data_IF_601059284081
#
_entry.id   IF_601059284081
#
_cell.length_a   1.000
_cell.length_b   1.000
_cell.length_c   1.000
_cell.angle_alpha   90.00
_cell.angle_beta   90.00
_cell.angle_gamma   90.00
#
_symmetry.space_group_name_H-M   'P 1'
#
loop_
_entity.id
_entity.type
_entity.pdbx_description
1 polymer ?
#
# COMPACT_ATOMS: atom_id res chain seq x y z
N UNK A 1 -14.70 7.10 1.66
CA UNK A 1 -12.91 6.39 2.31
C UNK A 1 -12.95 5.92 3.47
N UNK A 2 -13.75 6.52 4.42
CA UNK A 2 -13.60 5.62 6.22
C UNK A 2 -14.31 4.06 5.87
N UNK A 3 -15.77 4.45 5.23
CA UNK A 3 -16.09 2.79 4.91
C UNK A 3 -15.13 1.33 4.78
N UNK A 4 -14.37 1.76 2.88
CA UNK A 4 -13.93 1.16 2.46
C UNK A 4 -12.59 0.68 2.82
N UNK A 5 -11.93 2.18 3.16
CA UNK A 5 -10.48 1.99 3.16
C UNK A 5 -9.42 0.49 3.84
N UNK A 6 -10.15 0.02 4.96
CA UNK A 6 -9.44 -1.09 5.25
C UNK A 6 -9.68 -2.88 4.51
N UNK A 7 -10.97 -2.50 3.41
CA UNK A 7 -11.40 -3.65 2.62
C UNK A 7 -10.57 -4.03 1.48
N UNK A 8 -10.56 -2.32 0.94
CA UNK A 8 -9.61 -2.08 -0.49
C UNK A 8 -8.27 -2.32 -0.12
N UNK A 9 -7.65 -1.89 1.06
CA UNK A 9 -6.22 -2.49 1.79
C UNK A 9 -6.27 -3.86 1.56
N UNK A 10 -6.92 -4.61 2.01
CA UNK A 10 -6.86 -5.88 2.77
C UNK A 10 -7.34 -6.70 1.26
N UNK A 11 -7.89 -6.60 0.30
CA UNK A 11 -8.13 -6.70 -0.70
C UNK A 11 -6.97 -7.02 -1.64
N UNK A 12 -6.06 -5.85 -2.04
CA UNK A 12 -4.74 -5.34 -2.42
C UNK A 12 -4.07 -6.22 -2.08
N UNK A 13 -3.89 -6.39 -0.57
CA UNK A 13 -2.85 -7.45 -0.04
C UNK A 13 -2.94 -8.68 -0.24
N UNK A 14 -4.21 -9.10 -0.41
CA UNK A 14 -4.58 -10.86 -0.87
C UNK A 14 -4.31 -11.08 -2.22
N UNK A 15 -4.90 -9.69 -2.99
CA UNK A 15 -4.23 -10.02 -4.27
C UNK A 15 -2.64 -10.24 -4.62
N UNK A 16 -1.50 -9.48 -4.02
CA UNK A 16 -0.29 -9.84 -4.13
C UNK A 16 -0.04 -10.82 -3.65
N UNK A 17 -0.69 -11.38 -2.22
CA UNK A 17 -0.55 -12.84 -1.72
C UNK A 17 -0.45 -14.34 -2.83
N UNK A 18 -1.44 -14.06 -3.76
CA UNK A 18 -2.15 -15.02 -4.59
C UNK A 18 -0.80 -14.84 -6.18
N UNK A 19 -0.46 -13.54 -6.00
CA UNK A 19 -0.17 -13.20 -7.27
C UNK A 19 1.34 -13.44 -7.20
N UNK A 20 2.14 -13.99 -5.75
CA UNK A 20 3.42 -14.28 -5.11
C UNK A 20 3.18 -16.08 -5.46
N UNK A 21 1.90 -16.22 -4.53
CA UNK A 21 1.88 -17.67 -4.54
C UNK A 21 2.08 -18.48 -6.47
N UNK A 22 1.44 -17.78 -7.34
CA UNK A 22 1.68 -17.84 -8.69
C UNK A 22 2.65 -17.87 -9.01
N UNK A 23 3.78 -16.98 -9.42
CA UNK A 23 5.22 -17.02 -9.71
C UNK A 23 6.21 -17.70 -8.83
N UNK A 24 6.61 -18.89 -9.61
CA UNK A 24 7.43 -19.71 -9.47
C UNK A 24 8.77 -18.91 -8.30
N UNK A 25 9.56 -17.81 -8.97
CA UNK A 25 10.72 -17.25 -8.01
C UNK A 25 9.73 -16.66 -6.55
N UNK A 26 8.66 -15.79 -6.53
CA UNK A 26 8.03 -15.68 -5.43
C UNK A 26 7.74 -16.78 -4.69
N UNK A 27 7.10 -17.87 -4.88
CA UNK A 27 6.41 -19.38 -4.06
C UNK A 27 7.67 -19.81 -3.72
N UNK A 28 9.09 -19.80 -4.13
CA UNK A 28 9.75 -20.66 -3.74
C UNK A 28 10.91 -19.66 -2.54
N UNK A 29 10.79 -18.83 -2.96
CA UNK A 29 11.50 -17.86 -1.61
C UNK A 29 10.67 -17.06 -0.50
N UNK A 30 8.98 -17.49 -0.71
CA UNK A 30 8.23 -16.84 0.11
C UNK A 30 7.14 -17.96 0.33
N UNK A 31 7.63 -18.65 1.18
CA UNK A 31 6.53 -19.85 0.64
C UNK A 31 5.63 -19.57 2.07
N UNK A 32 4.05 -20.08 1.71
CA UNK A 32 2.88 -19.70 2.86
C UNK A 32 3.02 -18.28 3.18
N UNK A 33 2.84 -17.67 2.32
CA UNK A 33 3.21 -15.84 2.94
C UNK A 33 2.04 -15.28 3.77
N UNK A 34 0.47 -15.89 2.79
CA UNK A 34 -0.54 -15.53 3.53
C UNK A 34 -0.53 -15.68 4.65
N UNK A 35 -0.60 -17.33 5.24
CA UNK A 35 -0.31 -18.39 6.58
C UNK A 35 0.68 -16.89 7.71
N UNK A 36 2.22 -17.09 7.12
CA UNK A 36 2.87 -16.22 7.61
C UNK A 36 2.50 -14.81 8.27
N UNK A 37 1.93 -14.17 7.10
CA UNK A 37 1.04 -12.77 7.83
C UNK A 37 0.10 -13.13 8.90
N UNK A 38 -0.79 -13.97 8.21
CA UNK A 38 -1.45 -14.08 10.22
C UNK A 38 -0.92 -14.79 10.84
N UNK A 39 0.30 -15.40 10.97
CA UNK A 39 1.20 -15.70 12.29
C UNK A 39 1.51 -14.51 12.92
N UNK A 40 2.39 -13.50 11.92
CA UNK A 40 2.14 -12.40 12.31
C UNK A 40 1.50 -12.04 13.21
N UNK A 41 0.70 -11.36 13.04
CA UNK A 41 -0.84 -10.53 13.58
C UNK A 41 -0.95 -11.20 14.21
N UNK A 42 -1.29 -12.83 15.00
CA UNK A 42 -1.72 -13.17 16.08
C UNK A 42 -0.50 -13.14 17.28
N UNK A 43 0.64 -12.98 16.55
CA UNK A 43 1.86 -12.22 17.76
C UNK A 43 1.76 -10.89 18.21
N UNK A 44 0.38 -10.05 17.87
CA UNK A 44 0.39 -8.50 18.27
C UNK A 44 -0.07 -8.40 19.08
N UNK A 45 -0.16 -7.11 20.39
CA UNK A 45 1.25 -6.42 20.32
C UNK A 45 2.81 -7.09 20.38
N UNK A 46 3.61 -6.35 20.14
CA UNK A 46 4.93 -6.45 20.19
C UNK A 46 5.92 -5.23 20.51
N UNK A 47 6.65 -5.44 21.41
CA UNK A 47 7.61 -4.37 21.39
C UNK A 47 8.83 -4.75 20.65
N UNK A 48 9.65 -3.95 20.04
CA UNK A 48 10.59 -3.95 18.69
C UNK A 48 11.60 -2.65 19.27
N UNK A 49 12.44 -3.03 18.88
CA UNK A 49 13.97 -2.35 18.68
C UNK A 49 13.95 -2.42 17.23
N UNK A 50 14.64 -1.24 16.98
CA UNK A 50 15.05 -1.20 15.61
C UNK A 50 15.95 0.24 15.14
N UNK A 51 16.91 -0.43 14.37
CA UNK A 51 17.16 1.39 13.32
C UNK A 51 15.92 1.91 12.87
N UNK A 52 15.72 3.09 12.98
CA UNK A 52 15.17 4.12 12.50
C UNK A 52 15.44 4.19 11.18
N UNK A 53 14.35 4.20 9.95
CA UNK A 53 14.89 3.52 8.56
C UNK A 53 15.36 5.20 8.04
N UNK A 54 15.09 6.43 8.40
CA UNK A 54 15.33 8.09 8.15
C UNK A 54 16.71 8.35 9.10
N UNK A 55 16.90 7.61 10.03
CA UNK A 55 17.95 8.97 11.10
C UNK A 55 18.35 7.80 11.68
N UNK A 56 18.50 6.37 11.12
CA UNK A 56 19.73 5.39 11.72
C UNK A 56 19.43 5.54 13.35
N UNK A 57 18.69 6.23 14.28
CA UNK A 57 18.86 6.02 15.33
C UNK A 57 18.59 4.46 16.24
N UNK A 58 18.63 4.27 17.24
CA UNK A 58 17.58 3.31 18.10
C UNK A 58 16.07 3.49 18.22
N UNK A 59 15.06 3.02 17.61
CA UNK A 59 13.56 3.38 17.53
C UNK A 59 13.13 2.23 18.73
N UNK A 60 12.68 2.72 20.09
CA UNK A 60 12.09 1.08 20.62
C UNK A 60 10.04 2.01 20.01
N UNK A 61 9.68 0.79 19.55
CA UNK A 61 8.32 0.86 19.54
C UNK A 61 7.43 -0.40 20.36
N UNK A 62 5.87 -0.20 20.33
CA UNK A 62 5.32 -1.13 19.66
C UNK A 62 4.69 -1.36 18.64
N UNK A 63 4.93 -2.70 17.90
CA UNK A 63 3.87 -2.68 17.04
C UNK A 63 2.54 -4.01 17.47
N UNK A 64 1.67 -2.67 16.76
CA UNK A 64 -0.13 -3.38 16.83
C UNK A 64 -0.15 -4.24 15.81
N UNK A 65 -1.47 -4.73 15.56
CA UNK A 65 -1.83 -5.22 14.26
C UNK A 65 -2.72 -3.99 13.35
N UNK A 66 -2.73 -2.78 14.19
CA UNK A 66 -3.14 -1.54 13.42
C UNK A 66 -1.88 -0.92 12.81
N UNK A 67 -0.76 -0.72 13.54
CA UNK A 67 0.52 -0.24 13.05
C UNK A 67 1.31 -1.13 11.89
N UNK A 68 1.34 -2.41 11.72
CA UNK A 68 1.48 -3.40 10.90
C UNK A 68 0.57 -3.33 9.56
N UNK A 69 -0.32 -3.39 9.51
CA UNK A 69 -1.38 -3.48 8.52
C UNK A 69 -1.25 -1.74 7.81
N UNK A 70 -0.85 -0.93 8.79
CA UNK A 70 -0.16 0.60 8.33
C UNK A 70 0.44 0.35 7.65
N UNK A 71 2.03 -0.50 7.85
CA UNK A 71 3.40 -0.18 7.25
C UNK A 71 2.98 -1.20 5.97
N UNK A 72 2.51 -2.06 6.13
CA UNK A 72 2.05 -2.99 4.34
C UNK A 72 1.13 -2.17 3.44
N UNK A 73 0.09 -0.81 3.61
CA UNK A 73 -0.84 -0.31 3.03
C UNK A 73 0.22 0.57 2.28
N UNK A 74 0.90 1.66 3.03
CA UNK A 74 1.75 2.35 1.79
C UNK A 74 2.11 1.48 1.08
N UNK A 75 3.45 0.60 0.61
CA UNK A 75 3.69 0.02 -0.29
C UNK A 75 3.11 -0.59 -1.66
N UNK A 76 1.83 -0.50 -1.02
CA UNK A 76 0.73 -1.39 -1.92
C UNK A 76 0.54 0.00 -3.11
N UNK A 77 0.84 0.99 -2.70
CA UNK A 77 0.75 1.99 -3.33
C UNK A 77 1.06 1.89 -5.12
N UNK A 78 2.72 1.10 -5.16
CA UNK A 78 3.03 1.21 -6.76
C UNK A 78 3.58 -0.24 -6.33
N UNK A 79 3.71 -0.86 -7.81
CA UNK A 79 3.90 -1.85 -7.85
C UNK A 79 5.46 -2.55 -7.52
N UNK A 80 6.41 -1.55 -7.69
CA UNK A 80 7.66 -1.57 -7.56
C UNK A 80 7.98 -1.83 -5.70
N UNK A 81 7.22 -1.17 -5.14
CA UNK A 81 7.43 -1.42 -3.71
C UNK A 81 6.55 -2.50 -3.12
N UNK A 82 5.38 -2.66 -3.55
CA UNK A 82 4.35 -3.87 -3.56
C UNK A 82 5.22 -5.47 -3.31
N UNK A 83 6.53 -5.46 -4.81
CA UNK A 83 6.89 -6.82 -5.20
C UNK A 83 8.10 -7.01 -3.65
N UNK A 84 8.37 -6.08 -2.88
CA UNK A 84 9.15 -5.90 -2.25
C UNK A 84 8.62 -6.46 -0.34
N UNK A 85 7.10 -6.50 -0.07
CA UNK A 85 6.55 -6.50 0.68
C UNK A 85 6.27 -8.21 0.70
N UNK A 86 6.60 -9.27 -0.25
CA UNK A 86 6.55 -10.48 0.64
C UNK A 86 7.67 -10.69 1.65
N UNK A 87 8.80 -10.56 0.88
CA UNK A 87 10.24 -10.15 1.81
C UNK A 87 10.33 -9.73 3.52
N UNK A 88 9.79 -8.62 3.42
CA UNK A 88 9.21 -7.93 4.25
C UNK A 88 7.84 -7.94 5.17
N UNK A 89 7.49 -8.55 4.75
CA UNK A 89 6.29 -9.47 5.81
C UNK A 89 7.24 -11.13 6.11
N UNK A 90 7.74 -11.81 5.49
CA UNK A 90 8.60 -12.74 6.22
C UNK A 90 9.84 -12.38 7.00
N UNK A 91 10.44 -11.42 6.96
CA UNK A 91 11.53 -10.55 7.91
C UNK A 91 10.61 -10.29 9.17
N UNK A 92 9.69 -9.63 8.97
CA UNK A 92 8.63 -9.53 10.26
C UNK A 92 8.09 -10.51 11.31
N UNK A 93 7.62 -11.36 10.44
CA UNK A 93 6.76 -12.84 10.74
C UNK A 93 8.23 -13.31 11.77
N UNK A 94 9.11 -12.71 11.51
CA UNK A 94 10.59 -13.80 12.39
C UNK A 94 10.79 -12.70 12.83
N UNK A 95 10.24 -11.30 13.16
CA UNK A 95 10.49 -10.26 14.40
C UNK A 95 11.27 -9.56 13.59
N UNK A 96 11.80 -9.36 12.74
CA UNK A 96 12.32 -8.12 12.06
C UNK A 96 11.62 -7.42 11.23
N UNK A 97 11.36 -6.25 12.04
CA UNK A 97 9.90 -5.30 11.31
C UNK A 97 11.24 -4.14 10.52
N UNK A 98 12.58 -3.87 10.27
CA UNK A 98 13.21 -2.90 9.96
C UNK A 98 13.02 -2.64 8.55
N UNK A 99 12.85 -3.91 7.14
CA UNK A 99 12.77 -4.02 6.05
C UNK A 99 11.14 -3.40 6.35
N UNK A 100 10.02 -3.95 6.45
CA UNK A 100 8.80 -3.43 6.73
C UNK A 100 8.90 -1.85 6.64
N UNK A 101 9.44 -1.40 7.66
CA UNK A 101 9.36 0.29 8.77
C UNK A 101 10.41 0.83 7.28
N UNK A 102 11.15 0.62 6.51
CA UNK A 102 11.87 1.09 5.62
C UNK A 102 11.11 1.01 4.25
N UNK A 103 10.09 0.02 3.91
CA UNK A 103 9.02 0.15 3.02
C UNK A 103 8.06 1.23 2.92
N UNK A 104 7.96 1.36 4.19
CA UNK A 104 6.36 1.69 4.22
C UNK A 104 6.85 3.63 4.06
N UNK A 105 7.97 3.96 4.65
CA UNK A 105 8.34 5.25 4.73
C UNK A 105 9.34 5.32 3.12
N UNK A 106 9.09 4.64 2.21
CA UNK A 106 9.83 4.65 0.85
C UNK A 106 8.72 5.47 -0.09
N UNK A 107 7.28 5.39 0.50
CA UNK A 107 6.38 6.21 -0.29
C UNK A 107 6.24 7.47 0.27
N UNK A 108 7.01 8.22 -1.07
CA UNK A 108 6.84 9.77 -0.94
C UNK A 108 5.97 10.51 0.13
N UNK A 109 6.04 11.37 0.69
CA UNK A 109 5.09 11.98 1.16
C UNK A 109 4.68 11.69 2.77
N UNK A 110 5.83 12.72 3.79
CA UNK A 110 5.40 12.64 5.05
C UNK A 110 3.61 12.62 5.48
N UNK A 111 2.62 11.86 5.94
CA UNK A 111 1.59 11.96 6.84
C UNK A 111 0.97 14.02 6.58
N UNK A 112 2.27 14.63 6.82
CA UNK A 112 2.60 16.20 7.50
C UNK A 112 2.56 16.98 5.91
N UNK A 113 2.17 16.22 4.85
CA UNK A 113 2.24 17.29 2.95
C UNK A 113 0.63 17.30 3.13
N UNK A 114 -0.56 16.54 3.77
CA UNK A 114 -2.12 16.60 3.50
C UNK A 114 -2.37 18.02 4.57
N UNK A 115 -3.07 18.83 4.19
CA UNK A 115 -4.05 19.91 4.76
C UNK A 115 -5.42 19.61 5.25
N UNK A 116 -4.27 18.78 6.93
CA UNK A 116 -5.57 17.71 7.59
C UNK A 116 -6.84 18.79 8.11
N UNK A 117 -6.89 20.02 8.43
CA UNK A 117 -7.98 20.94 8.30
C UNK A 117 -9.37 20.94 7.35
N UNK A 118 -8.59 20.74 5.87
CA UNK A 118 -9.61 21.20 4.78
C UNK A 118 -9.91 19.36 4.80
N UNK A 119 -8.60 18.68 5.09
CA UNK A 119 -9.39 16.76 4.69
C UNK A 119 -10.49 16.49 5.53
N UNK A 120 -10.46 16.83 6.90
CA UNK A 120 -11.56 16.47 7.96
C UNK A 120 -12.89 17.03 8.16
N UNK A 121 -12.79 18.68 7.62
CA UNK A 121 -13.72 19.60 7.28
C UNK A 121 -14.31 18.37 6.08
N UNK A 122 -14.25 18.24 5.03
CA UNK A 122 -14.85 17.30 4.09
C UNK A 122 -15.02 15.47 4.58
N UNK A 123 -14.40 15.15 5.32
CA UNK A 123 -14.79 13.55 5.58
C UNK A 123 -15.38 13.49 6.84
N UNK A 124 -15.89 14.49 7.47
CA UNK A 124 -16.71 14.92 8.72
C UNK A 124 -17.98 14.75 8.19
N UNK A 125 -17.83 15.98 7.27
CA UNK A 125 -19.35 16.23 6.64
C UNK A 125 -19.90 15.59 5.50
N UNK A 126 -19.02 14.69 4.89
CA UNK A 126 -19.87 14.25 4.08
C UNK A 126 -19.90 12.81 3.79
N UNK A 127 -18.77 12.16 4.48
CA UNK A 127 -18.54 10.60 4.61
C UNK A 127 -18.75 10.08 6.12
N UNK A 128 -18.72 10.54 7.25
CA UNK A 128 -18.82 10.57 8.09
C UNK A 128 -20.38 9.72 8.58
N UNK A 129 -21.34 10.87 8.55
CA UNK A 129 -22.48 10.66 8.50
C UNK A 129 -23.14 9.82 8.12
N UNK A 130 -22.36 9.14 6.65
CA UNK A 130 -23.15 7.96 6.18
C UNK A 130 -22.68 6.77 6.74
N UNK A 131 -21.27 6.39 7.62
CA UNK A 131 -20.76 5.17 8.20
C UNK A 131 -22.21 4.72 8.88
N UNK A 132 -22.48 3.53 8.76
CA UNK A 132 -23.15 2.87 9.57
C UNK A 132 -22.98 3.36 11.47
N UNK A 133 -23.79 2.74 12.14
CA UNK A 133 -23.42 2.97 13.63
C UNK A 133 -22.32 2.21 14.07
N UNK A 134 -21.68 2.38 14.94
CA UNK A 134 -20.41 1.63 15.88
C UNK A 134 -21.17 0.28 15.94
N UNK A 135 -20.62 -1.21 15.72
CA UNK A 135 -21.21 -2.21 16.15
C UNK A 135 -20.24 -2.47 17.34
N UNK A 136 -18.99 -1.87 17.93
CA UNK A 136 -18.25 -2.19 18.98
C UNK A 136 -17.10 -1.58 18.77
N UNK A 137 -15.89 -2.16 19.36
CA UNK A 137 -14.79 -2.08 19.40
C UNK A 137 -13.89 -2.40 17.96
N UNK A 138 -14.34 -3.64 17.73
CA UNK A 138 -14.06 -3.98 16.61
C UNK A 138 -14.21 -3.31 15.29
N UNK A 139 -15.46 -2.57 15.30
CA UNK A 139 -15.54 -1.76 13.82
C UNK A 139 -15.11 -0.23 14.25
N UNK A 140 -15.01 0.28 15.22
CA UNK A 140 -14.10 1.42 15.43
C UNK A 140 -12.35 1.24 15.47
N UNK A 141 -11.88 -0.19 14.77
CA UNK A 141 -10.71 0.02 14.78
C UNK A 141 -10.12 0.73 13.92
N UNK A 142 -9.19 0.67 13.53
CA UNK A 142 -7.88 1.22 12.26
C UNK A 142 -8.96 2.88 11.57
N UNK A 143 -9.05 3.11 10.69
CA UNK A 143 -9.70 4.41 9.47
C UNK A 143 -10.74 4.78 10.64
N UNK A 144 -11.90 3.80 11.04
CA UNK A 144 -13.43 4.47 10.91
C UNK A 144 -13.48 4.53 12.19
N UNK A 145 -12.74 4.59 13.22
CA UNK A 145 -12.34 4.97 14.96
C UNK A 145 -11.78 5.99 14.50
N UNK A 146 -10.61 6.57 13.54
CA UNK A 146 -10.26 7.65 14.22
C UNK A 146 -11.04 8.12 13.56
N UNK A 147 -11.80 8.44 12.76
CA UNK A 147 -12.54 9.16 12.15
C UNK A 147 -14.02 9.64 12.55
N UNK A 148 -14.34 8.66 13.18
CA UNK A 148 -15.56 9.02 14.31
C UNK A 148 -15.03 9.32 15.15
N UNK A 149 -14.05 9.64 16.12
CA UNK A 149 -13.36 10.31 17.15
C UNK A 149 -13.06 11.52 16.97
N UNK A 150 -12.57 12.03 15.65
CA UNK A 150 -12.23 13.58 15.55
C UNK A 150 -13.68 14.37 14.76
N UNK A 151 -14.45 13.67 14.09
CA UNK A 151 -15.29 14.02 13.89
C UNK A 151 -16.85 14.14 14.46
N UNK A 152 -16.46 13.58 15.76
CA UNK A 152 -17.75 14.03 17.07
C UNK A 152 -17.08 15.14 17.61
N UNK A 153 -16.26 16.20 16.99
CA UNK A 153 -15.89 17.36 17.69
C UNK A 153 -15.42 18.31 16.81
N UNK A 154 -15.37 18.06 15.25
CA UNK A 154 -14.98 18.60 14.02
C UNK A 154 -16.52 19.09 14.10
N UNK A 155 -16.42 20.35 13.76
CA UNK A 155 -17.27 21.35 12.92
C UNK A 155 -17.58 21.15 11.27
N UNK A 156 -19.11 21.36 11.05
CA UNK A 156 -19.29 19.98 9.86
C UNK A 156 -20.34 20.93 9.03
N UNK A 157 -20.41 21.57 7.68
CA UNK A 157 -21.28 22.16 6.97
C UNK A 157 -22.47 21.17 6.37
N UNK A 158 -23.86 21.62 6.06
CA UNK A 158 -24.78 20.76 5.69
C UNK A 158 -24.38 20.03 4.24
N UNK A 159 -24.52 19.10 3.88
CA UNK A 159 -24.12 18.45 2.28
C UNK A 159 -25.98 18.22 2.04
N UNK A 160 -25.88 18.64 0.80
CA UNK A 160 -27.31 18.24 -0.03
C UNK A 160 -27.82 17.27 -0.35
N UNK A 161 -28.77 16.45 0.23
CA UNK A 161 -28.94 14.96 -0.68
C UNK A 161 -28.34 14.85 -1.86
N UNK A 162 -29.06 15.24 -3.16
CA UNK A 162 -27.87 15.57 -4.40
C UNK A 162 -27.04 15.19 -4.55
N UNK A 163 -25.87 15.40 -3.28
CA UNK A 163 -24.67 14.91 -3.18
C UNK A 163 -24.68 13.79 -3.20
N UNK A 164 -25.09 13.14 -2.75
CA UNK A 164 -24.87 11.52 -2.60
C UNK A 164 -25.61 10.73 -3.85
N UNK A 165 -26.27 11.49 -5.23
CA UNK A 165 -26.67 10.75 -6.33
C UNK A 165 -25.40 10.82 -7.68
N UNK A 166 -25.14 9.94 -8.23
CA UNK A 166 -24.64 10.30 -9.74
C UNK A 166 -25.50 10.40 -10.69
N UNK A 167 -25.47 11.53 -11.44
CA UNK A 167 -26.14 11.49 -12.63
C UNK A 167 -25.53 11.04 -13.80
N UNK A 168 -26.49 10.83 -14.57
CA UNK A 168 -26.03 10.04 -15.79
C UNK A 168 -24.81 11.48 -16.53
N UNK A 169 -24.23 11.08 -17.36
CA UNK A 169 -23.43 11.79 -17.95
C UNK A 169 -24.18 12.41 -19.28
N UNK A 170 -23.42 13.14 -19.72
CA UNK A 170 -23.97 14.14 -20.64
C UNK A 170 -22.86 13.55 -21.94
N UNK A 171 -21.34 13.11 -21.52
CA UNK A 171 -20.30 13.20 -22.22
C UNK A 171 -19.39 11.85 -21.52
N UNK A 172 -18.35 11.12 -22.94
CA UNK A 172 -17.69 10.48 -22.81
C UNK A 172 -16.52 10.59 -20.99
N UNK A 173 -16.86 9.48 -20.40
CA UNK A 173 -16.18 9.63 -18.76
C UNK A 173 -15.18 8.61 -19.11
N UNK A 174 -13.76 8.67 -18.88
CA UNK A 174 -12.72 7.77 -18.49
C UNK A 174 -12.99 7.94 -17.17
N UNK A 175 -12.72 6.30 -16.76
CA UNK A 175 -12.56 6.12 -15.06
C UNK A 175 -11.34 4.69 -15.09
N UNK A 176 -10.19 5.54 -14.34
CA UNK A 176 -9.61 4.62 -14.42
C UNK A 176 -8.62 4.27 -12.78
N UNK A 177 -8.26 2.73 -12.95
CA UNK A 177 -7.63 2.21 -11.93
C UNK A 177 -6.78 1.05 -11.80
N UNK A 178 -6.34 1.00 -10.67
CA UNK A 178 -5.18 -0.19 -10.97
C UNK A 178 -5.40 -1.50 -10.42
N UNK A 179 -5.34 -2.20 -11.16
CA UNK A 179 -6.11 -3.80 -10.45
C UNK A 179 -5.25 -4.15 -9.06
N UNK A 180 -4.52 -3.59 -8.19
CA UNK A 180 -4.00 -3.84 -7.00
C UNK A 180 -3.96 -2.72 -6.39
N UNK A 181 -4.93 -1.83 -6.69
CA UNK A 181 -4.78 -0.37 -6.36
C UNK A 181 -5.67 -0.72 -4.40
N UNK A 182 -4.83 -0.35 -3.80
CA UNK A 182 -5.36 -0.31 -1.86
C UNK A 182 -6.63 0.70 -1.61
N UNK A 183 -6.54 1.56 -2.24
CA UNK A 183 -7.62 2.87 -2.00
C UNK A 183 -8.70 2.90 -3.03
N UNK A 184 -8.45 2.97 -4.25
CA UNK A 184 -9.33 2.95 -5.43
C UNK A 184 -9.59 1.66 -6.63
N UNK A 185 -9.35 0.64 -6.14
CA UNK A 185 -9.53 -0.55 -7.07
C UNK A 185 -10.80 -0.48 -7.83
N UNK A 186 -10.53 -1.38 -9.09
CA UNK A 186 -11.62 -1.44 -9.75
C UNK A 186 -13.17 -1.55 -9.55
N UNK A 187 -13.83 -2.38 -8.99
CA UNK A 187 -14.88 -1.80 -8.25
C UNK A 187 -15.37 -0.89 -7.88
N UNK A 188 -14.83 0.14 -7.23
CA UNK A 188 -15.19 1.48 -7.45
C UNK A 188 -15.04 2.20 -8.58
N UNK A 189 -14.73 2.42 -9.32
CA UNK A 189 -14.88 2.63 -10.77
C UNK A 189 -15.95 2.32 -11.61
N UNK A 190 -16.29 0.61 -11.41
CA UNK A 190 -17.32 -0.46 -12.20
C UNK A 190 -18.82 0.49 -11.58
N UNK A 191 -18.93 0.69 -10.47
CA UNK A 191 -19.83 1.41 -9.88
C UNK A 191 -20.34 2.82 -10.29
N UNK A 192 -19.62 3.53 -10.23
CA UNK A 192 -19.36 4.85 -11.19
C UNK A 192 -19.82 4.89 -12.68
N UNK A 193 -19.10 3.96 -13.30
CA UNK A 193 -19.13 4.13 -14.58
C UNK A 193 -20.69 3.47 -14.96
N UNK A 194 -21.18 2.35 -14.22
CA UNK A 194 -22.53 1.92 -14.33
C UNK A 194 -23.83 3.10 -14.13
N UNK A 195 -23.31 3.77 -13.12
CA UNK A 195 -24.37 5.06 -12.49
C UNK A 195 -24.36 5.93 -14.00
N UNK A 196 -23.07 6.57 -14.48
CA UNK A 196 -23.05 8.00 -15.03
C UNK A 196 -23.28 6.88 -16.34
N UNK A 197 -23.61 6.07 -17.11
CA UNK A 197 -24.57 5.47 -18.50
C UNK A 197 -23.09 5.03 -19.12
N UNK A 198 -23.53 4.67 -20.68
CA UNK A 198 -23.12 4.33 -21.66
C UNK A 198 -21.98 4.68 -22.18
N UNK A 199 -21.54 5.77 -21.48
CA UNK A 199 -20.28 6.44 -22.36
C UNK A 199 -19.25 6.64 -21.42
N UNK A 200 -19.63 6.09 -20.24
CA UNK A 200 -18.56 5.79 -19.38
C UNK A 200 -17.57 4.87 -19.13
N UNK A 201 -16.06 4.50 -19.27
CA UNK A 201 -15.50 3.44 -20.11
C UNK A 201 -14.82 3.63 -18.97
N UNK A 202 -14.28 2.09 -17.87
CA UNK A 202 -14.12 1.71 -17.26
C UNK A 202 -12.52 0.91 -18.12
N UNK A 203 -11.08 1.68 -17.15
CA UNK A 203 -9.85 0.76 -17.91
C UNK A 203 -9.01 0.41 -16.60
N UNK A 204 -8.71 -0.50 -16.54
CA UNK A 204 -7.97 -1.24 -15.12
C UNK A 204 -6.31 -1.68 -15.93
N UNK A 205 -5.60 -0.78 -14.96
CA UNK A 205 -4.08 -1.65 -15.33
C UNK A 205 -4.12 -2.39 -14.08
N UNK A 206 -3.82 -3.85 -14.84
CA UNK A 206 -3.81 -4.87 -13.73
C UNK A 206 -3.09 -4.83 -13.04
N UNK A 207 -1.90 -4.88 -13.35
CA UNK A 207 -0.44 -4.78 -12.42
C UNK A 207 -0.08 -4.04 -11.93
N UNK A 208 -0.89 -2.58 -11.66
CA UNK A 208 -0.58 -1.32 -10.78
C UNK A 208 -1.93 -1.47 -9.73
N UNK A 209 -0.62 -0.38 -8.68
CA UNK A 209 -1.61 0.25 -7.63
C UNK A 209 -2.55 1.23 -7.64
N UNK A 210 -2.56 2.11 -6.86
CA UNK A 210 -2.90 3.47 -6.87
C UNK A 210 -2.51 4.76 -7.96
N UNK A 211 -3.28 4.93 -8.46
CA UNK A 211 -3.22 6.09 -9.77
C UNK A 211 -2.18 5.24 -11.03
N UNK A 212 -2.66 5.46 -11.99
CA UNK A 212 -2.21 4.97 -13.55
C UNK A 212 -1.30 6.23 -14.34
N UNK A 213 -1.92 7.48 -14.34
CA UNK A 213 -1.96 8.34 -15.41
C UNK A 213 -0.44 8.44 -15.38
N UNK A 214 0.37 8.40 -14.28
CA UNK A 214 1.99 8.67 -14.67
C UNK A 214 2.38 7.48 -15.16
N UNK A 215 1.63 6.26 -15.74
CA UNK A 215 2.25 5.09 -16.52
C UNK A 215 2.51 5.87 -18.11
N UNK A 216 3.43 5.97 -18.95
CA UNK A 216 3.73 6.57 -19.80
C UNK A 216 2.75 6.27 -20.67
N UNK A 217 2.31 5.01 -21.13
CA UNK A 217 1.21 4.37 -22.18
C UNK A 217 -0.46 5.27 -21.72
N UNK A 218 -0.16 5.12 -20.23
CA UNK A 218 -1.76 5.90 -20.26
C UNK A 218 -2.01 7.23 -19.94
N UNK A 219 -0.96 7.92 -19.79
CA UNK A 219 -0.86 9.25 -19.98
C UNK A 219 -1.29 9.72 -21.42
N UNK A 220 -0.58 8.87 -22.50
CA UNK A 220 -0.84 9.47 -23.97
C UNK A 220 -2.26 9.06 -24.11
N UNK A 221 -2.69 8.37 -23.32
CA UNK A 221 -4.22 7.67 -24.01
C UNK A 221 -5.05 8.55 -23.06
N UNK A 222 -4.28 8.93 -22.52
CA UNK A 222 -5.88 10.31 -21.34
C UNK A 222 -5.54 11.46 -22.19
N UNK A 223 -4.64 11.57 -22.72
CA UNK A 223 -4.30 12.83 -23.49
C UNK A 223 -5.26 12.76 -24.51
N UNK A 224 -5.00 12.07 -25.70
CA UNK A 224 -6.23 11.77 -26.68
C UNK A 224 -7.46 11.62 -26.35
N UNK A 225 -7.87 11.29 -25.24
CA UNK A 225 -9.08 11.31 -24.49
C UNK A 225 -9.60 12.39 -24.70
N UNK A 226 -8.78 13.55 -23.81
CA UNK A 226 -9.23 14.74 -23.89
C UNK A 226 -9.28 15.62 -25.07
N UNK A 227 -8.36 15.55 -25.57
CA UNK A 227 -7.75 16.21 -26.52
C UNK A 227 -8.85 16.01 -28.19
N UNK A 228 -9.47 14.75 -27.96
CA UNK A 228 -10.61 14.52 -28.88
C UNK A 228 -11.38 15.25 -29.66
N UNK A 229 -11.57 15.42 -30.82
CA UNK A 229 -12.44 16.73 -31.34
C UNK A 229 -13.58 16.67 -31.04
N UNK A 230 -14.58 15.23 -30.95
CA UNK A 230 -15.80 14.47 -30.67
C UNK A 230 -15.64 13.78 -29.92
N UNK A 231 -17.14 13.26 -29.20
CA UNK A 231 -17.35 12.24 -28.09
C UNK A 231 -17.27 11.19 -29.04
N UNK A 232 -17.08 10.72 -30.16
CA UNK A 232 -17.09 9.66 -30.11
C UNK A 232 -15.46 9.42 -30.66
N UNK A 233 -14.66 10.08 -31.01
CA UNK A 233 -13.52 9.85 -30.98
C UNK A 233 -12.63 9.68 -29.54
N UNK A 234 -13.00 10.77 -28.52
CA UNK A 234 -12.82 10.10 -27.12
C UNK A 234 -12.67 9.15 -26.61
N UNK A 235 -14.19 8.12 -27.25
CA UNK A 235 -14.24 7.27 -27.26
C UNK A 235 -13.80 6.15 -27.87
N UNK A 236 -13.35 6.41 -29.21
CA UNK A 236 -12.39 5.20 -29.78
C UNK A 236 -10.91 5.16 -29.78
N UNK A 237 -10.35 6.52 -28.40
CA UNK A 237 -8.79 6.09 -27.91
C UNK A 237 -8.49 4.72 -27.96
N UNK A 238 -7.72 3.96 -28.27
CA UNK A 238 -6.86 2.85 -28.22
C UNK A 238 -6.34 2.97 -25.88
N UNK A 239 -6.80 1.87 -25.60
CA UNK A 239 -6.56 1.74 -23.97
C UNK A 239 -5.50 0.38 -24.06
N UNK A 240 -5.47 -0.54 -25.14
CA UNK A 240 -5.19 -1.58 -24.66
C UNK A 240 -3.51 -1.91 -24.28
N UNK A 241 -2.72 -0.58 -24.05
CA UNK A 241 -1.65 -0.65 -23.42
C UNK A 241 -1.63 -1.15 -21.91
N UNK A 242 -3.07 -0.79 -21.24
CA UNK A 242 -3.40 -1.05 -19.69
C UNK A 242 -3.21 -2.49 -19.52
N UNK A 243 -3.49 -3.37 -20.50
CA UNK A 243 -3.12 -4.65 -20.56
C UNK A 243 -1.99 -5.47 -20.19
N UNK A 244 -1.20 -4.33 -21.22
CA UNK A 244 0.54 -5.22 -21.00
C UNK A 244 1.08 -4.50 -20.19
N UNK A 245 1.15 -3.54 -19.13
CA UNK A 245 1.75 -3.18 -18.21
C UNK A 245 1.80 -4.61 -17.34
N UNK A 246 3.79 -4.68 -17.36
CA UNK A 246 3.95 -5.89 -16.97
C UNK A 246 4.18 -5.83 -14.96
N UNK A 247 3.92 -6.86 -14.76
CA UNK A 247 3.83 -6.86 -12.87
C UNK A 247 5.91 -6.83 -12.67
N UNK A 248 6.27 -6.10 -12.10
CA UNK A 248 7.49 -6.59 -11.48
C UNK A 248 7.25 -7.54 -10.79
N UNK A 249 9.12 -8.53 -11.22
CA UNK A 249 9.18 -9.39 -11.01
C UNK A 249 9.54 -9.82 -9.27
N UNK A 250 9.92 -10.66 -8.46
CA UNK A 250 9.64 -11.28 -7.21
C UNK A 250 10.95 -10.11 -7.06
N UNK A 251 10.53 -10.02 -5.42
CA UNK A 251 11.94 -8.95 -5.39
C UNK A 251 13.06 -10.22 -4.53
N UNK A 252 14.35 -10.09 -4.82
CA UNK A 252 15.44 -10.78 -4.56
C UNK A 252 16.53 -9.65 -3.48
N UNK A 253 16.32 -9.73 -2.58
CA UNK A 253 17.57 -9.43 -1.69
C UNK A 253 19.06 -9.64 -1.91
N UNK A 254 19.76 -8.59 -2.26
CA UNK A 254 21.15 -8.65 -2.47
C UNK A 254 22.12 -9.43 -1.69
N UNK A 255 21.64 -9.59 -0.41
CA UNK A 255 22.66 -10.63 0.37
C UNK A 255 21.44 -11.87 0.79
N UNK A 256 22.30 -12.73 0.75
CA UNK A 256 21.22 -14.34 1.06
C UNK A 256 20.74 -14.32 2.78
N UNK A 257 19.68 -14.65 2.63
CA UNK A 257 18.84 -15.18 3.82
C UNK A 257 19.86 -15.10 4.94
N UNK A 258 20.07 -14.63 6.02
CA UNK A 258 21.21 -14.78 7.41
C UNK A 258 21.08 -16.18 7.68
N UNK A 259 21.75 -16.90 7.81
CA UNK A 259 21.62 -17.98 8.49
C UNK A 259 21.85 -18.09 10.05
N UNK A 260 21.69 -16.60 10.52
CA UNK A 260 21.48 -17.02 11.99
C UNK A 260 19.90 -15.86 12.46
N UNK A 261 19.12 -16.38 13.29
CA UNK A 261 18.48 -15.28 13.86
C UNK A 261 18.98 -13.76 14.28
N UNK A 262 18.72 -13.11 13.34
CA UNK A 262 19.97 -11.46 14.04
C UNK A 262 18.39 -11.20 15.01
N UNK A 263 19.04 -10.88 16.29
CA UNK A 263 18.43 -10.02 16.96
C UNK A 263 17.85 -8.21 16.93
N UNK A 264 16.30 -7.55 16.38
CA UNK A 264 16.38 -6.82 16.14
C UNK A 264 17.36 -5.35 16.39
N UNK A 265 18.27 -5.69 17.42
CA UNK A 265 19.53 -4.89 18.16
C UNK A 265 20.09 -3.70 16.97
N UNK A 266 19.70 -2.25 16.95
CA UNK A 266 20.18 -1.49 16.32
C UNK A 266 21.20 -0.97 16.16
N UNK A 267 22.29 -1.89 17.24
CA UNK A 267 23.74 -1.61 17.33
C UNK A 267 24.12 -2.91 16.98
N UNK A 268 23.71 -4.15 16.40
CA UNK A 268 24.63 -5.07 15.75
C UNK A 268 24.11 -5.46 14.31
N UNK A 269 25.04 -5.03 13.58
CA UNK A 269 25.30 -4.87 12.25
C UNK A 269 26.02 -5.98 11.79
N UNK A 270 26.19 -6.82 12.09
CA UNK A 270 27.48 -8.34 12.37
C UNK A 270 26.32 -9.14 11.79
N UNK A 271 26.14 -9.29 10.22
CA UNK A 271 26.11 -10.67 9.81
C UNK A 271 27.63 -11.47 9.91
N UNK A 272 28.16 -12.65 10.82
CA UNK A 272 29.34 -13.32 10.46
C UNK A 272 29.92 -13.62 9.28
N UNK A 273 28.74 -14.08 8.18
CA UNK A 273 29.06 -14.98 6.98
C UNK A 273 30.01 -13.76 6.21
N UNK A 274 30.00 -12.65 6.55
CA UNK A 274 30.33 -11.01 5.68
C UNK A 274 31.77 -10.98 6.36
N UNK A 275 32.09 -11.25 7.52
CA UNK A 275 33.39 -10.76 7.77
C UNK A 275 34.16 -12.13 6.90
N UNK A 276 34.87 -11.23 6.10
CA UNK A 276 36.35 -11.60 5.15
C UNK A 276 37.13 -12.66 6.43
N UNK A 277 37.38 -13.85 6.09
CA UNK A 277 38.39 -14.93 6.96
C UNK A 277 39.59 -14.50 7.23
N UNK A 278 40.46 -13.52 6.15
CA UNK A 278 41.48 -12.71 6.08
C UNK A 278 42.05 -11.69 7.66
N UNK A 279 41.14 -11.39 8.22
CA UNK A 279 40.73 -10.19 9.32
C UNK A 279 41.81 -10.84 10.38
N UNK A 280 41.88 -12.09 10.97
CA UNK A 280 42.44 -12.62 12.17
C UNK A 280 44.07 -12.94 12.06
N UNK A 281 44.65 -12.36 10.75
CA UNK A 281 45.90 -12.71 11.10
C UNK A 281 46.76 -11.34 10.80
N UNK A 282 47.04 -10.74 12.19
CA UNK A 282 47.83 -10.31 12.22
C UNK A 282 48.34 -9.72 13.65
N UNK A 283 48.59 -10.54 14.44
CA UNK A 283 49.03 -10.07 15.96
C UNK A 283 50.34 -9.82 15.65
N UNK A 284 50.98 -8.39 16.49
CA UNK A 284 52.59 -8.13 16.00
C UNK A 284 53.05 -8.87 17.12
N UNK A 285 53.98 -9.94 16.50
CA UNK A 285 55.30 -10.53 16.88
C UNK A 285 56.08 -9.73 18.05
N UNK A 286 56.62 -9.44 19.33
CA UNK A 286 57.29 -8.36 20.09
C UNK A 286 58.47 -9.03 19.50
N UNK A 287 58.98 -8.04 19.30
CA UNK A 287 60.23 -7.68 18.75
C UNK A 287 61.59 -7.26 20.01
N UNK A 288 62.55 -8.21 21.21
CA UNK A 288 63.48 -7.13 21.61
C UNK A 288 63.92 -6.21 21.45
#
# INVERSE_FOLDING_TARGET
>A
LPLSDDVDAQSALQALFRDCAAEKACAVAHPALAQRWQALLALLPRAIDVADPITGKPLHATMTTEAVRGLVHSPLYTPTLGAMLPHAIDEAADGRFGPLLALSTSVGGLPTDMSEGQHFSVICAEDVPRLPPSAGPESDAGAQGLYRAVCAHWPRGDVPAAFYTIPKSASPVLLLSGGLDPVTPPRHAERVAKALGPDARSVVVANNGHNVTAIACMRDAVFRFVDAATDAAAQAVDMGCAAKVPRPLAFQPLLPARAVPATNDPNRFDDPSLRSPDAAASAPKDAR
#
